data_IF_756374842648
#
_entry.id   IF_756374842648
#
_cell.length_a   1.000
_cell.length_b   1.000
_cell.length_c   1.000
_cell.angle_alpha   90.00
_cell.angle_beta   90.00
_cell.angle_gamma   90.00
#
_symmetry.space_group_name_H-M   'P 1'
#
loop_
_entity.id
_entity.type
_entity.pdbx_description
1 polymer ?
#
# COMPACT_ATOMS: atom_id res chain seq x y z
N UNK A 1 3.60 -25.08 -9.51
CA UNK A 1 3.23 -23.42 -8.82
C UNK A 1 3.69 -23.40 -7.73
N UNK A 2 5.16 -23.39 -7.49
CA UNK A 2 5.65 -23.21 -6.06
C UNK A 2 4.69 -21.77 -4.90
N UNK A 3 4.29 -22.54 -4.10
CA UNK A 3 3.71 -21.73 -2.96
C UNK A 3 4.74 -20.98 -2.49
N UNK A 4 4.76 -19.59 -2.88
CA UNK A 4 5.39 -18.72 -2.25
C UNK A 4 4.52 -18.08 -1.31
N UNK A 5 5.29 -18.37 0.33
CA UNK A 5 4.56 -17.55 1.53
C UNK A 5 4.10 -16.63 0.71
N UNK A 6 2.71 -15.65 1.52
CA UNK A 6 2.23 -14.52 1.10
C UNK A 6 2.76 -14.15 2.06
N UNK A 7 3.49 -12.16 1.39
CA UNK A 7 3.83 -11.55 1.91
C UNK A 7 2.55 -10.58 2.61
N UNK A 8 2.50 -10.21 2.92
CA UNK A 8 1.08 -8.96 3.34
C UNK A 8 1.73 -7.66 4.47
N UNK A 9 1.24 -6.47 4.05
CA UNK A 9 2.33 -5.15 4.29
C UNK A 9 0.74 -4.29 5.25
N UNK A 10 1.46 -4.25 6.17
CA UNK A 10 0.55 -2.71 6.93
C UNK A 10 1.44 -1.46 6.91
N UNK A 11 0.72 0.15 6.03
CA UNK A 11 1.28 1.06 6.70
C UNK A 11 0.88 1.77 7.44
N UNK A 12 2.02 2.80 8.41
CA UNK A 12 1.70 3.35 9.81
C UNK A 12 2.33 4.77 9.87
N UNK A 13 1.71 5.25 10.41
CA UNK A 13 2.17 6.73 10.84
C UNK A 13 3.22 6.65 11.93
N UNK A 14 3.77 7.32 12.04
CA UNK A 14 5.30 6.98 12.96
C UNK A 14 4.43 7.51 14.57
N UNK A 15 3.27 8.60 14.54
CA UNK A 15 2.53 8.61 15.69
C UNK A 15 2.24 7.59 16.51
N UNK A 16 2.15 6.56 15.61
CA UNK A 16 1.51 4.85 15.98
C UNK A 16 2.02 4.27 17.00
N UNK A 17 3.49 3.97 16.66
CA UNK A 17 4.38 3.47 17.12
C UNK A 17 4.20 2.89 18.54
N UNK A 18 3.83 3.89 19.80
CA UNK A 18 2.85 3.65 20.65
C UNK A 18 1.82 2.26 21.09
N UNK A 19 1.21 2.68 19.99
CA UNK A 19 -0.27 1.87 19.91
C UNK A 19 -0.24 0.56 19.40
N UNK A 20 -0.03 0.60 18.10
CA UNK A 20 0.94 -0.87 17.50
C UNK A 20 1.54 -1.74 18.46
N UNK A 21 2.82 -0.88 18.87
CA UNK A 21 3.93 -1.97 19.73
C UNK A 21 3.62 -1.72 21.12
N UNK A 22 2.38 -2.30 21.78
CA UNK A 22 1.92 -2.36 23.23
C UNK A 22 2.91 -3.20 24.01
N UNK A 23 3.23 -4.55 23.38
CA UNK A 23 3.76 -5.72 23.90
C UNK A 23 4.94 -6.26 23.29
N UNK A 24 5.71 -6.95 23.84
CA UNK A 24 6.69 -7.72 23.29
C UNK A 24 6.44 -9.17 23.12
N UNK A 25 4.97 -9.69 23.11
CA UNK A 25 4.15 -10.70 22.51
C UNK A 25 3.18 -10.43 21.07
N UNK A 26 2.66 -9.31 21.09
CA UNK A 26 1.63 -9.30 20.38
C UNK A 26 2.05 -7.95 19.95
N UNK A 27 1.53 -7.60 18.98
CA UNK A 27 1.26 -6.07 17.94
C UNK A 27 -0.24 -5.94 18.06
N UNK A 28 -1.06 -4.84 18.09
CA UNK A 28 -2.37 -4.11 18.12
C UNK A 28 -2.76 -3.45 16.48
N UNK A 29 -3.03 -4.05 15.54
CA UNK A 29 -3.71 -3.94 14.68
C UNK A 29 -5.13 -3.25 14.96
N UNK A 30 -5.27 -2.27 14.39
CA UNK A 30 -6.58 -1.38 14.25
C UNK A 30 -7.63 -2.11 13.21
N UNK A 31 -8.94 -2.49 13.30
CA UNK A 31 -9.77 -3.29 12.62
C UNK A 31 -10.68 -1.70 12.40
N UNK A 32 -11.80 -1.89 11.11
CA UNK A 32 -12.73 -0.97 11.08
C UNK A 32 -14.40 -2.26 10.91
N UNK A 33 -15.42 -1.90 11.22
CA UNK A 33 -16.48 -2.33 10.70
C UNK A 33 -16.70 -1.84 9.01
N UNK A 34 -17.44 -2.44 8.22
CA UNK A 34 -17.76 -2.29 6.90
C UNK A 34 -18.80 -0.57 6.94
N UNK A 35 -19.72 0.02 7.55
CA UNK A 35 -19.70 0.95 8.12
C UNK A 35 -18.98 2.28 8.13
N UNK A 36 -17.78 2.06 8.34
CA UNK A 36 -16.47 2.67 8.62
C UNK A 36 -15.35 2.77 7.81
N UNK A 37 -15.69 2.33 6.87
CA UNK A 37 -15.04 2.05 5.83
C UNK A 37 -14.45 3.41 5.13
N UNK A 38 -12.91 3.70 4.62
CA UNK A 38 -12.77 5.08 4.45
C UNK A 38 -13.44 5.18 2.87
N UNK A 39 -13.61 4.35 2.20
CA UNK A 39 -14.60 5.06 0.81
C UNK A 39 -15.63 4.24 0.69
N UNK A 40 -16.72 5.68 0.81
CA UNK A 40 -18.47 5.68 1.20
C UNK A 40 -18.67 4.68 0.43
N UNK A 41 -18.02 4.92 -1.22
CA UNK A 41 -19.17 4.19 -2.26
C UNK A 41 -19.02 2.76 -2.48
N UNK A 42 -17.65 2.01 -1.65
CA UNK A 42 -17.52 0.64 -1.90
C UNK A 42 -19.06 -0.33 -1.52
N UNK A 43 -19.79 0.15 -0.87
CA UNK A 43 -21.07 -0.54 -0.47
C UNK A 43 -21.74 -0.47 -1.57
N UNK A 44 -21.90 0.69 -2.34
CA UNK A 44 -22.59 0.75 -3.43
C UNK A 44 -22.22 -0.40 -4.84
N UNK A 45 -21.33 -0.98 -4.23
CA UNK A 45 -20.61 -2.00 -5.71
C UNK A 45 -21.43 -3.40 -5.87
N UNK A 46 -22.11 -3.43 -4.89
CA UNK A 46 -22.76 -4.65 -4.46
C UNK A 46 -23.97 -5.09 -5.55
N UNK A 47 -25.02 -4.21 -5.89
CA UNK A 47 -25.80 -4.37 -6.90
C UNK A 47 -26.40 -2.90 -7.59
N UNK A 48 -26.46 -3.39 -9.03
CA UNK A 48 -27.28 -1.94 -9.71
C UNK A 48 -28.74 -1.47 -9.01
N UNK A 49 -28.35 -0.36 -8.38
CA UNK A 49 -30.00 0.03 -7.65
C UNK A 49 -30.65 0.85 -8.82
N UNK A 50 -30.56 0.60 -9.97
CA UNK A 50 -31.42 0.94 -10.94
C UNK A 50 -32.13 -0.38 -11.80
N UNK A 51 -32.28 -1.35 -11.25
CA UNK A 51 -33.28 -2.83 -11.22
C UNK A 51 -34.91 -2.21 -11.05
N UNK A 52 -35.67 -3.33 -11.14
CA UNK A 52 -36.79 -3.42 -10.75
C UNK A 52 -36.86 -3.13 -9.59
N UNK A 53 -38.24 -2.24 -9.41
CA UNK A 53 -38.40 -2.64 -7.76
C UNK A 53 -38.87 -3.51 -7.08
N UNK A 54 -39.56 -4.52 -8.01
CA UNK A 54 -39.46 -5.88 -7.11
C UNK A 54 -38.93 -6.47 -6.63
N UNK A 55 -37.46 -7.08 -7.93
CA UNK A 55 -36.18 -6.99 -7.86
C UNK A 55 -35.37 -6.96 -6.25
N UNK A 56 -35.70 -5.01 -6.59
CA UNK A 56 -34.83 -4.04 -5.51
C UNK A 56 -35.81 -5.33 -3.98
N UNK A 57 -36.65 -4.68 -3.95
CA UNK A 57 -37.60 -5.00 -2.62
C UNK A 57 -36.78 -6.29 -2.26
N UNK A 58 -37.03 -7.65 -3.31
CA UNK A 58 -36.68 -8.76 -2.33
C UNK A 58 -35.15 -8.69 -2.06
N UNK A 59 -34.52 -8.32 -3.11
CA UNK A 59 -32.91 -7.75 -2.17
C UNK A 59 -32.77 -7.39 -1.22
N UNK A 60 -33.81 -6.26 -1.06
CA UNK A 60 -33.75 -5.43 0.80
C UNK A 60 -33.90 -6.64 1.87
N UNK A 61 -35.09 -7.55 1.42
CA UNK A 61 -35.46 -8.55 2.09
C UNK A 61 -34.54 -9.57 2.50
N UNK A 62 -34.02 -10.01 1.23
CA UNK A 62 -32.63 -11.08 1.72
C UNK A 62 -31.54 -10.57 2.10
N UNK A 63 -30.87 -9.44 1.56
CA UNK A 63 -29.65 -9.15 2.10
C UNK A 63 -29.61 -8.31 3.33
N UNK A 64 -30.83 -7.50 4.02
CA UNK A 64 -30.86 -6.83 5.22
C UNK A 64 -30.12 -6.04 5.61
N UNK A 65 -29.56 -6.34 6.25
CA UNK A 65 -28.35 -5.61 7.28
C UNK A 65 -26.96 -6.38 7.17
N UNK A 66 -25.93 -5.63 6.65
CA UNK A 66 -24.51 -6.07 6.07
C UNK A 66 -24.26 -6.37 7.61
N UNK A 67 -23.24 -7.72 7.60
CA UNK A 67 -22.92 -8.41 8.65
C UNK A 67 -21.61 -6.97 9.20
N UNK A 68 -21.68 -6.98 10.36
CA UNK A 68 -20.56 -5.95 10.86
C UNK A 68 -19.36 -6.64 11.35
N UNK A 69 -18.40 -7.54 10.83
CA UNK A 69 -17.35 -7.86 10.98
C UNK A 69 -16.12 -6.72 10.97
N UNK A 70 -15.38 -7.19 11.91
CA UNK A 70 -14.15 -6.98 12.35
C UNK A 70 -13.56 -6.86 10.94
N UNK A 71 -12.74 -5.59 10.22
CA UNK A 71 -11.91 -5.88 8.89
C UNK A 71 -10.46 -4.97 9.12
N UNK A 72 -9.58 -5.57 8.95
CA UNK A 72 -8.45 -4.97 8.65
C UNK A 72 -7.61 -4.97 7.55
N UNK A 73 -7.19 -4.25 6.83
CA UNK A 73 -6.43 -3.87 5.75
C UNK A 73 -4.84 -4.11 5.01
N UNK A 74 -4.40 -4.54 4.74
CA UNK A 74 -3.30 -4.80 4.12
C UNK A 74 -2.94 -4.72 2.71
N UNK A 75 -1.65 -4.03 2.44
CA UNK A 75 -1.24 -3.80 0.79
C UNK A 75 -0.79 -5.33 0.50
N UNK A 76 -0.77 -5.84 -0.45
CA UNK A 76 0.41 -6.71 -1.28
C UNK A 76 1.97 -6.09 -1.96
N UNK A 77 2.42 -5.46 -1.40
CA UNK A 77 3.22 -4.25 -1.83
C UNK A 77 3.78 -3.32 -0.82
N UNK A 78 4.73 -3.41 -0.17
CA UNK A 78 5.84 -2.50 0.64
C UNK A 78 5.83 -1.16 0.10
N UNK A 79 6.03 -1.21 -1.46
CA UNK A 79 6.76 0.14 -2.17
C UNK A 79 5.51 1.33 -3.05
N UNK A 80 4.47 0.78 -2.66
CA UNK A 80 3.43 1.84 -3.15
C UNK A 80 3.26 3.21 -2.22
N UNK A 81 4.21 3.64 -3.76
CA UNK A 81 4.04 5.22 -3.00
C UNK A 81 2.89 6.04 -2.70
N UNK A 82 1.51 6.19 -3.03
CA UNK A 82 0.28 6.62 -2.62
C UNK A 82 0.17 6.27 -1.20
N UNK A 83 0.42 4.57 -0.71
CA UNK A 83 0.61 4.43 0.54
C UNK A 83 1.66 5.09 1.24
N UNK A 84 2.12 5.29 0.91
CA UNK A 84 3.52 5.79 2.14
C UNK A 84 3.16 7.15 2.33
N UNK A 85 2.40 7.97 0.91
CA UNK A 85 2.52 9.61 1.48
C UNK A 85 1.00 9.57 2.50
N UNK A 86 -0.13 8.81 2.23
CA UNK A 86 -1.36 9.10 2.46
C UNK A 86 -1.29 7.80 4.26
N UNK A 87 -0.87 6.82 4.23
CA UNK A 87 -0.77 6.05 5.35
C UNK A 87 0.64 5.95 6.20
N UNK A 88 1.34 6.48 5.91
CA UNK A 88 3.03 6.12 6.39
C UNK A 88 3.08 7.96 6.54
N UNK A 89 2.25 8.89 6.77
CA UNK A 89 2.62 10.31 6.96
C UNK A 89 4.04 10.88 6.00
N UNK A 90 3.37 10.85 4.61
CA UNK A 90 4.68 11.95 3.68
C UNK A 90 6.15 10.63 3.66
N UNK A 91 6.25 9.75 3.82
CA UNK A 91 7.12 8.44 4.33
C UNK A 91 8.06 9.16 5.47
N UNK A 92 7.53 9.45 6.43
CA UNK A 92 8.06 9.31 7.98
C UNK A 92 7.52 8.34 9.15
N UNK A 93 6.61 7.73 8.26
CA UNK A 93 6.14 6.45 9.23
C UNK A 93 6.89 5.22 8.90
N UNK A 94 6.07 4.22 8.97
CA UNK A 94 7.04 2.86 8.42
C UNK A 94 5.77 1.36 7.95
N UNK A 95 6.35 0.60 7.56
CA UNK A 95 5.52 -0.78 7.06
C UNK A 95 5.73 -2.11 8.07
N UNK A 96 4.75 -2.44 8.36
CA UNK A 96 5.02 -3.77 9.24
C UNK A 96 4.70 -4.91 8.05
N UNK A 97 5.32 -6.28 7.80
CA UNK A 97 5.21 -7.30 6.66
C UNK A 97 5.00 -8.24 7.56
N UNK A 98 4.42 -8.99 7.22
CA UNK A 98 3.17 -10.33 7.82
C UNK A 98 3.51 -11.49 7.08
N UNK A 99 3.53 -12.47 7.49
CA UNK A 99 3.51 -14.50 6.91
C UNK A 99 2.05 -14.17 6.93
N UNK A 100 1.49 -14.04 6.00
CA UNK A 100 -0.41 -14.76 6.32
C UNK A 100 -0.54 -15.96 6.24
N UNK A 101 0.30 -17.19 6.09
CA UNK A 101 0.11 -18.20 6.54
C UNK A 101 0.28 -18.10 8.14
N UNK A 102 1.34 -17.42 9.03
CA UNK A 102 1.43 -17.59 10.26
C UNK A 102 0.08 -16.81 10.77
N UNK A 103 -0.82 -16.03 9.77
CA UNK A 103 -1.63 -15.03 10.69
C UNK A 103 -2.97 -16.16 10.15
N UNK A 104 -2.68 -17.39 9.14
CA UNK A 104 -3.69 -18.01 9.05
C UNK A 104 -4.09 -18.73 10.49
N UNK A 105 -2.75 -19.31 10.57
CA UNK A 105 -2.47 -20.57 11.59
C UNK A 105 -2.96 -19.99 13.23
N UNK A 106 -2.95 -18.49 13.35
CA UNK A 106 -3.05 -17.99 14.48
C UNK A 106 -4.74 -17.64 14.37
N UNK A 107 -4.80 -17.33 13.35
CA UNK A 107 -6.55 -17.08 13.23
C UNK A 107 -7.15 -17.81 12.25
N UNK A 108 -7.16 -19.07 12.66
CA UNK A 108 -8.02 -20.20 11.65
C UNK A 108 -9.69 -19.75 11.33
N UNK A 109 -10.45 -19.08 11.89
CA UNK A 109 -11.41 -18.54 11.68
C UNK A 109 -11.75 -17.42 10.92
N UNK A 110 -10.53 -16.76 10.82
CA UNK A 110 -10.76 -15.40 9.94
C UNK A 110 -10.41 -15.76 8.56
N UNK A 111 -11.07 -14.65 7.58
CA UNK A 111 -11.05 -15.30 6.20
C UNK A 111 -10.03 -14.18 5.20
N UNK A 112 -9.02 -14.29 4.47
CA UNK A 112 -8.47 -13.43 3.71
C UNK A 112 -8.99 -13.32 2.46
N UNK A 113 -8.82 -11.93 1.61
CA UNK A 113 -9.37 -12.13 -0.01
C UNK A 113 -8.95 -10.86 -0.25
N UNK A 114 -8.53 -10.85 -1.55
CA UNK A 114 -7.87 -9.80 -2.06
C UNK A 114 -9.22 -9.05 -2.84
N UNK A 115 -8.96 -7.55 -2.74
CA UNK A 115 -10.06 -6.70 -2.95
C UNK A 115 -10.20 -6.60 -4.75
N UNK A 116 -11.13 -6.71 -4.94
CA UNK A 116 -11.83 -7.04 -6.56
C UNK A 116 -11.44 -5.09 -6.95
N UNK A 117 -11.30 -4.93 -7.78
CA UNK A 117 -11.62 -3.76 -8.24
C UNK A 117 -12.30 -3.18 -9.35
N UNK A 118 -13.41 -2.33 -9.22
CA UNK A 118 -14.88 -2.28 -10.31
C UNK A 118 -15.18 -0.71 -9.72
N UNK A 119 -15.52 0.01 -11.11
CA UNK A 119 -16.19 0.78 -11.10
C UNK A 119 -17.68 0.98 -11.20
N UNK A 120 -18.51 -0.35 -11.13
CA UNK A 120 -19.44 -1.01 -11.84
C UNK A 120 -20.05 -2.12 -10.93
N UNK A 121 -20.97 -2.49 -10.55
CA UNK A 121 -21.98 -3.46 -9.77
C UNK A 121 -21.55 -4.44 -10.81
N UNK A 122 -21.37 -5.94 -9.99
CA UNK A 122 -21.11 -6.60 -10.59
C UNK A 122 -22.19 -7.74 -11.10
N UNK A 123 -21.60 -7.67 -12.81
CA UNK A 123 -22.76 -8.28 -13.29
C UNK A 123 -23.44 -9.61 -12.85
N UNK A 124 -23.26 -10.44 -12.45
CA UNK A 124 -23.54 -11.66 -12.03
C UNK A 124 -24.01 -11.61 -10.73
N UNK A 125 -24.09 -10.50 -9.90
CA UNK A 125 -24.49 -10.54 -8.81
C UNK A 125 -26.03 -10.32 -9.22
N UNK A 126 -26.47 -9.30 -10.06
CA UNK A 126 -27.72 -8.78 -11.12
C UNK A 126 -28.34 -10.20 -10.93
N UNK A 127 -27.58 -10.70 -12.09
CA UNK A 127 -28.16 -11.85 -12.71
C UNK A 127 -28.93 -13.36 -11.65
N UNK A 128 -27.39 -13.34 -10.40
CA UNK A 128 -27.94 -13.93 -9.36
C UNK A 128 -29.07 -13.53 -8.35
N UNK A 129 -29.45 -12.41 -8.59
CA UNK A 129 -30.67 -11.58 -7.94
C UNK A 129 -31.93 -11.90 -8.65
N UNK A 130 -31.96 -11.34 -9.75
CA UNK A 130 -33.33 -12.26 -10.90
C UNK A 130 -33.06 -13.53 -10.71
N UNK A 131 -32.60 -14.89 -10.27
CA UNK A 131 -32.05 -15.97 -10.43
C UNK A 131 -32.83 -16.22 -9.17
N UNK A 132 -32.66 -15.75 -7.89
CA UNK A 132 -33.22 -16.26 -7.05
C UNK A 132 -34.63 -15.82 -6.71
N UNK A 133 -34.71 -14.39 -7.29
CA UNK A 133 -36.16 -13.93 -7.82
C UNK A 133 -36.70 -14.74 -7.90
N UNK A 134 -36.74 -15.16 -9.27
CA UNK A 134 -37.69 -15.72 -9.93
C UNK A 134 -37.71 -17.44 -9.83
N UNK A 135 -36.96 -17.92 -9.10
CA UNK A 135 -36.55 -19.47 -8.76
C UNK A 135 -37.30 -19.69 -7.22
N UNK A 136 -37.26 -18.72 -6.78
CA UNK A 136 -37.90 -18.55 -5.43
C UNK A 136 -37.08 -19.93 -4.52
N UNK A 137 -35.89 -21.28 -4.52
CA UNK A 137 -35.56 -21.96 -3.85
C UNK A 137 -34.65 -21.68 -2.61
N UNK A 138 -34.64 -21.56 -1.58
CA UNK A 138 -33.52 -21.23 -0.50
C UNK A 138 -32.06 -21.26 -1.00
N UNK A 139 -32.12 -22.12 -1.74
CA UNK A 139 -30.14 -22.30 -1.95
C UNK A 139 -29.59 -21.01 -2.73
N UNK A 140 -30.79 -20.38 -3.85
CA UNK A 140 -30.60 -19.24 -4.60
C UNK A 140 -30.28 -18.19 -3.75
N UNK A 141 -31.12 -17.47 -2.67
CA UNK A 141 -31.60 -16.74 -1.51
C UNK A 141 -29.82 -16.94 -0.84
N UNK A 142 -29.92 -18.11 -0.17
CA UNK A 142 -28.50 -18.36 0.38
C UNK A 142 -27.21 -17.87 -0.48
N UNK A 143 -27.24 -18.37 -1.78
CA UNK A 143 -25.96 -17.52 -2.34
C UNK A 143 -26.02 -16.32 -2.77
N UNK A 144 -27.34 -15.56 -3.04
CA UNK A 144 -27.24 -14.09 -3.30
C UNK A 144 -27.17 -13.43 -1.71
N UNK A 145 -27.13 -13.70 -1.03
CA UNK A 145 -26.88 -13.62 0.47
C UNK A 145 -25.18 -13.27 0.52
N UNK A 146 -24.88 -14.62 0.63
CA UNK A 146 -23.54 -14.87 0.66
C UNK A 146 -22.19 -14.06 -0.16
N UNK A 147 -22.83 -13.95 -2.12
CA UNK A 147 -22.14 -13.06 -2.74
C UNK A 147 -22.30 -12.00 -2.44
N UNK A 148 -23.13 -11.25 -2.02
CA UNK A 148 -23.75 -9.51 -1.74
C UNK A 148 -22.73 -9.17 -0.26
N UNK A 149 -22.57 -10.36 0.68
CA UNK A 149 -21.85 -10.14 1.27
C UNK A 149 -20.97 -9.83 1.30
N UNK A 150 -19.55 -11.57 0.15
CA UNK A 150 -18.75 -11.00 0.09
C UNK A 150 -18.29 -9.98 -0.97
N UNK A 151 -19.11 -9.51 -1.97
CA UNK A 151 -18.90 -8.02 -2.83
C UNK A 151 -18.87 -6.91 -1.53
N UNK A 152 -19.45 -6.89 -0.15
CA UNK A 152 -19.28 -5.60 0.28
C UNK A 152 -18.26 -5.35 0.98
N UNK A 153 -17.74 -6.95 1.12
CA UNK A 153 -15.93 -7.02 1.85
C UNK A 153 -15.30 -6.73 1.28
N UNK A 154 -14.95 -7.17 -0.18
CA UNK A 154 -14.14 -7.14 -0.94
C UNK A 154 -14.30 -6.65 -2.46
N UNK A 155 -14.97 -5.55 -2.50
CA UNK A 155 -15.06 -4.85 -3.58
C UNK A 155 -14.65 -3.34 -3.21
N UNK A 156 -13.94 -2.90 -4.51
CA UNK A 156 -13.94 -1.61 -4.57
C UNK A 156 -13.84 -1.06 -5.49
N UNK A 157 -13.87 0.68 -5.42
CA UNK A 157 -13.78 1.27 -6.80
C UNK A 157 -12.34 1.29 -7.09
N UNK A 158 -12.21 1.63 -9.07
CA UNK A 158 -10.76 1.32 -9.41
C UNK A 158 -9.49 2.09 -9.47
N UNK A 159 -10.32 3.65 -9.00
CA UNK A 159 -9.32 4.80 -8.53
C UNK A 159 -8.32 4.50 -7.25
N UNK A 160 -8.43 3.28 -6.01
CA UNK A 160 -8.10 2.91 -5.29
C UNK A 160 -7.32 1.51 -5.52
N UNK A 161 -6.93 0.73 -6.87
CA UNK A 161 -6.50 -0.30 -7.55
C UNK A 161 -4.83 0.21 -6.88
N UNK A 162 -4.72 0.69 -6.98
CA UNK A 162 -2.84 1.02 -6.41
C UNK A 162 -2.70 0.47 -5.17
N UNK A 163 -3.97 0.09 -4.69
CA UNK A 163 -3.56 0.10 -3.06
C UNK A 163 -3.23 -1.34 -3.14
N UNK A 164 -3.65 -2.50 -3.98
CA UNK A 164 -3.30 -4.03 -3.67
C UNK A 164 -4.29 -4.27 -2.73
N UNK A 165 -5.14 -4.19 -2.26
CA UNK A 165 -5.52 -4.52 -1.00
C UNK A 165 -5.91 -5.93 -0.58
N UNK A 166 -5.35 -6.73 0.43
CA UNK A 166 -5.98 -7.98 0.58
C UNK A 166 -6.31 -7.45 2.13
N UNK A 167 -7.69 -7.96 2.52
CA UNK A 167 -8.66 -7.46 3.58
C UNK A 167 -8.60 -8.81 4.58
N UNK A 168 -8.33 -8.86 5.75
CA UNK A 168 -8.31 -10.04 6.62
C UNK A 168 -9.63 -9.25 7.47
N UNK A 169 -11.15 -10.36 7.43
CA UNK A 169 -12.27 -10.29 8.20
C UNK A 169 -11.84 -11.25 9.49
N UNK A 170 -12.10 -10.52 10.59
CA UNK A 170 -11.80 -11.23 12.15
C UNK A 170 -13.21 -10.99 12.73
N UNK A 171 -13.69 -12.46 12.84
CA UNK A 171 -15.07 -12.39 14.00
C UNK A 171 -14.91 -11.41 15.24
N UNK A 172 -15.63 -11.29 16.14
CA UNK A 172 -15.54 -10.24 17.01
C UNK A 172 -14.83 -10.93 18.07
N UNK A 173 -14.83 -12.48 18.08
CA UNK A 173 -14.02 -12.98 19.50
C UNK A 173 -12.60 -12.85 19.46
N UNK A 174 -12.13 -12.71 18.45
CA UNK A 174 -10.55 -12.70 17.95
C UNK A 174 -10.23 -11.18 18.22
N UNK A 175 -11.08 -10.09 18.38
CA UNK A 175 -11.15 -8.81 18.98
C UNK A 175 -11.61 -8.20 20.12
N UNK A 176 -10.64 -6.86 20.34
CA UNK A 176 -11.02 -6.39 21.50
C UNK A 176 -11.56 -4.92 21.29
N UNK A 177 -12.45 -4.30 22.25
CA UNK A 177 -12.56 -2.35 22.35
C UNK A 177 -11.22 -2.14 23.62
N UNK A 178 -10.95 -1.25 22.35
CA UNK A 178 -9.99 -0.08 23.18
C UNK A 178 -10.67 1.44 23.04
N UNK A 179 -11.63 1.52 23.58
CA UNK A 179 -12.60 2.87 23.77
C UNK A 179 -13.03 2.86 22.69
N UNK A 180 -13.14 3.79 21.43
CA UNK A 180 -13.84 3.44 20.28
C UNK A 180 -13.54 2.49 18.99
N UNK A 181 -12.04 2.29 19.47
CA UNK A 181 -11.27 0.91 18.83
C UNK A 181 -11.24 -0.14 18.90
N UNK A 182 -11.72 -0.65 17.39
CA UNK A 182 -11.50 -2.43 17.43
C UNK A 182 -10.31 -2.97 17.16
N UNK A 183 -9.63 -3.92 18.00
CA UNK A 183 -7.99 -4.01 17.89
C UNK A 183 -7.79 -5.41 17.65
N UNK A 184 -7.37 -5.95 16.96
CA UNK A 184 -6.55 -7.24 16.81
C UNK A 184 -5.36 -7.67 17.13
N UNK A 185 -5.01 -8.19 17.69
CA UNK A 185 -3.64 -8.39 18.90
C UNK A 185 -2.95 -9.59 18.33
N UNK A 186 -2.08 -8.87 17.32
CA UNK A 186 -1.40 -10.16 16.58
C UNK A 186 0.06 -10.86 17.02
N UNK A 187 -0.18 -11.99 17.44
CA UNK A 187 1.28 -12.45 17.79
C UNK A 187 2.78 -11.47 16.71
N UNK A 188 3.66 -11.77 17.83
CA UNK A 188 4.76 -11.49 17.25
C UNK A 188 5.60 -12.27 16.21
N UNK A 189 5.04 -13.53 16.68
CA UNK A 189 5.52 -14.45 15.27
C UNK A 189 5.17 -14.52 13.72
N UNK A 190 3.60 -13.59 13.62
CA UNK A 190 3.16 -13.44 12.83
C UNK A 190 3.86 -12.34 11.30
N UNK A 191 4.87 -11.49 12.38
CA UNK A 191 5.80 -10.35 11.80
C UNK A 191 7.09 -10.80 11.28
N UNK A 192 7.17 -10.17 10.12
CA UNK A 192 8.67 -11.05 9.37
C UNK A 192 9.21 -9.60 9.12
N UNK A 193 8.70 -8.70 9.17
CA UNK A 193 9.91 -7.49 8.91
C UNK A 193 9.44 -5.88 9.06
N UNK A 194 10.42 -4.96 9.81
CA UNK A 194 9.68 -3.91 9.71
C UNK A 194 10.22 -3.11 8.94
N UNK A 195 9.99 -1.87 7.81
CA UNK A 195 10.01 -1.03 7.07
C UNK A 195 10.45 0.31 7.17
N UNK A 196 11.57 0.90 7.80
CA UNK A 196 11.37 2.24 7.91
C UNK A 196 10.89 3.30 6.97
N UNK A 197 10.59 4.23 6.74
CA UNK A 197 10.08 5.10 5.72
C UNK A 197 11.65 6.11 5.52
N UNK A 198 11.44 6.70 4.63
CA UNK A 198 13.02 7.20 4.07
C UNK A 198 13.23 8.63 4.41
N UNK A 199 12.03 9.55 4.89
CA UNK A 199 12.18 10.61 5.48
C UNK A 199 11.56 10.66 7.16
N UNK A 200 11.44 9.14 7.80
CA UNK A 200 11.65 8.85 9.12
C UNK A 200 12.71 10.02 9.80
N UNK A 201 12.07 10.25 11.35
CA UNK A 201 13.40 10.80 11.86
C UNK A 201 14.38 10.04 12.90
N UNK A 202 15.54 10.63 12.88
CA UNK A 202 16.65 9.44 13.88
C UNK A 202 16.00 9.30 14.96
N UNK A 203 15.07 9.37 15.50
CA UNK A 203 14.31 9.09 16.62
C UNK A 203 13.19 7.54 16.19
N UNK A 204 12.93 7.92 15.20
CA UNK A 204 11.44 6.91 14.65
C UNK A 204 12.18 5.30 14.12
N UNK A 205 13.31 6.00 13.63
CA UNK A 205 14.35 4.81 13.30
C UNK A 205 14.55 4.35 14.11
N UNK A 206 15.85 4.60 15.15
CA UNK A 206 15.94 4.24 16.42
C UNK A 206 15.15 3.40 17.38
N UNK A 207 13.58 3.59 17.38
CA UNK A 207 12.52 3.27 18.10
C UNK A 207 12.29 1.72 17.15
N UNK A 208 12.42 1.95 16.25
CA UNK A 208 11.50 0.78 14.86
C UNK A 208 12.84 -0.47 14.92
N UNK A 209 14.10 0.11 14.88
CA UNK A 209 14.80 -0.69 15.30
C UNK A 209 15.18 -1.67 16.18
N UNK A 210 15.39 -1.29 17.49
CA UNK A 210 14.90 -1.58 18.62
C UNK A 210 13.22 -2.45 18.85
N UNK A 211 13.00 -1.88 18.33
CA UNK A 211 11.03 -3.02 18.66
C UNK A 211 11.65 -4.54 17.19
N UNK A 212 12.50 -4.05 16.14
CA UNK A 212 12.38 -5.12 15.23
C UNK A 212 13.58 -6.27 15.97
N UNK A 213 14.62 -5.81 16.44
CA UNK A 213 15.39 -6.65 17.68
C UNK A 213 14.51 -7.43 18.70
N UNK A 214 13.73 -6.66 19.41
CA UNK A 214 12.64 -7.27 20.21
C UNK A 214 11.94 -8.38 19.52
N UNK A 215 11.29 -7.75 19.17
CA UNK A 215 10.28 -9.19 17.83
C UNK A 215 11.05 -10.27 17.32
N UNK A 216 12.20 -10.21 17.19
CA UNK A 216 12.68 -10.86 16.35
C UNK A 216 12.80 -11.28 15.24
N UNK A 217 12.47 -9.87 14.66
CA UNK A 217 11.75 -9.98 12.75
C UNK A 217 13.52 -9.01 12.03
N UNK A 218 13.63 -8.91 10.27
CA UNK A 218 13.93 -7.86 10.09
C UNK A 218 13.89 -6.47 10.36
N UNK A 219 15.04 -5.69 9.90
CA UNK A 219 14.81 -4.48 9.78
C UNK A 219 15.21 -4.01 8.71
N UNK A 220 14.42 -2.87 7.87
CA UNK A 220 15.05 -2.15 6.59
C UNK A 220 14.73 -0.37 7.14
N UNK A 221 15.82 -0.16 5.95
CA UNK A 221 15.39 1.55 5.60
C UNK A 221 15.12 1.79 4.30
N UNK A 222 14.00 2.29 4.11
CA UNK A 222 13.70 2.87 2.67
C UNK A 222 14.38 3.76 2.20
N UNK A 223 15.31 3.22 0.94
CA UNK A 223 15.82 4.66 0.08
C UNK A 223 15.57 5.06 -1.11
N UNK A 224 15.40 6.22 -1.42
CA UNK A 224 15.24 6.23 -2.81
C UNK A 224 16.47 6.76 -3.48
N UNK A 225 16.57 5.62 -5.11
CA UNK A 225 17.50 5.78 -5.79
C UNK A 225 17.79 7.04 -6.34
N UNK A 226 18.84 7.24 -7.36
CA UNK A 226 19.19 8.00 -8.07
C UNK A 226 19.04 7.73 -10.13
N UNK A 227 18.97 6.76 -9.58
CA UNK A 227 18.69 6.11 -11.20
C UNK A 227 17.37 5.70 -11.21
N UNK A 228 16.73 5.14 -10.26
CA UNK A 228 15.53 4.45 -10.50
C UNK A 228 14.46 5.46 -9.48
N UNK A 229 12.73 5.44 -9.88
CA UNK A 229 11.54 5.96 -9.03
C UNK A 229 11.00 4.97 -8.24
N UNK A 230 11.96 3.65 -8.42
CA UNK A 230 11.36 2.39 -7.28
C UNK A 230 12.28 2.67 -6.43
N UNK A 231 11.69 2.83 -4.66
CA UNK A 231 12.54 2.78 -4.00
C UNK A 231 13.31 1.09 -4.01
N UNK A 232 14.47 1.23 -2.79
CA UNK A 232 15.30 -0.02 -2.21
C UNK A 232 15.27 0.26 -1.06
N UNK A 233 15.45 -0.62 -0.72
CA UNK A 233 15.85 -0.81 0.90
C UNK A 233 17.26 -1.31 1.29
N UNK A 234 17.74 -0.87 2.60
CA UNK A 234 18.66 -1.07 3.25
C UNK A 234 18.83 -1.74 4.34
N UNK A 235 19.30 -2.67 5.07
CA UNK A 235 19.68 -3.64 6.41
C UNK A 235 20.34 -2.99 7.69
N UNK A 236 20.03 -3.61 8.42
CA UNK A 236 21.67 -2.36 9.82
C UNK A 236 22.78 -2.36 9.43
N UNK A 237 23.21 -3.39 8.37
CA UNK A 237 24.67 -3.40 7.57
C UNK A 237 24.43 -2.43 6.49
N UNK A 238 24.18 -2.03 6.17
CA UNK A 238 23.82 -1.59 5.10
C UNK A 238 23.32 -2.22 3.54
N UNK A 239 23.63 -3.37 3.94
CA UNK A 239 23.49 -4.10 2.57
C UNK A 239 22.09 -3.77 1.73
N UNK A 240 22.52 -3.98 0.44
CA UNK A 240 20.75 -3.30 -0.20
C UNK A 240 20.06 -4.57 -0.65
N UNK A 241 18.86 -4.17 -0.68
CA UNK A 241 17.16 -5.10 -0.92
C UNK A 241 16.79 -4.23 -1.59
N UNK A 242 15.93 -5.39 -2.38
CA UNK A 242 15.11 -4.48 -3.66
C UNK A 242 13.47 -5.78 -3.23
N UNK A 243 12.37 -4.81 -3.38
CA UNK A 243 11.49 -5.86 -3.72
C UNK A 243 11.02 -6.52 -4.75
N UNK A 244 10.71 -7.73 -4.90
CA UNK A 244 11.04 -8.45 -6.23
C UNK A 244 9.74 -8.59 -6.71
N UNK A 245 8.56 -7.98 -6.53
CA UNK A 245 7.37 -8.35 -6.38
C UNK A 245 6.49 -9.64 -5.75
N UNK A 246 7.06 -10.20 -4.85
CA UNK A 246 6.40 -11.28 -4.23
C UNK A 246 7.07 -10.67 -2.89
N UNK A 247 8.68 -10.76 -2.21
CA UNK A 247 9.23 -10.51 -1.22
C UNK A 247 10.64 -9.54 -1.16
N UNK A 248 10.53 -9.18 -0.11
CA UNK A 248 12.12 -8.71 0.14
C UNK A 248 13.15 -9.11 0.41
N UNK A 249 13.99 -9.04 -1.01
CA UNK A 249 15.60 -9.71 -1.35
C UNK A 249 16.66 -9.20 -1.51
N UNK A 250 17.87 -9.91 -0.87
CA UNK A 250 19.04 -9.39 -1.35
C UNK A 250 19.55 -9.08 -2.79
N UNK A 251 19.57 -7.78 -2.64
CA UNK A 251 20.32 -7.20 -4.66
C UNK A 251 21.53 -8.15 -4.59
N UNK A 252 21.41 -8.74 -5.99
CA UNK A 252 22.56 -9.35 -6.36
C UNK A 252 23.54 -8.23 -6.97
N UNK A 253 23.21 -7.31 -7.22
CA UNK A 253 24.48 -6.40 -7.82
C UNK A 253 23.85 -4.78 -7.05
N UNK A 254 24.90 -4.30 -7.02
CA UNK A 254 24.62 -2.88 -6.65
C UNK A 254 26.10 -1.81 -6.69
N UNK A 255 25.97 -0.21 -6.83
CA UNK A 255 26.96 0.00 -6.89
C UNK A 255 27.75 0.09 -5.85
N UNK A 256 29.23 -0.03 -6.32
CA UNK A 256 30.51 -0.31 -4.85
C UNK A 256 30.56 1.25 -4.19
N UNK A 257 29.64 1.90 -4.22
CA UNK A 257 30.25 3.50 -3.73
C UNK A 257 28.63 3.86 -2.95
N UNK A 258 28.01 3.73 -3.13
CA UNK A 258 26.26 4.18 -2.98
C UNK A 258 25.65 3.55 -2.46
N UNK A 259 26.09 1.73 -2.54
CA UNK A 259 24.59 0.51 -2.47
C UNK A 259 23.54 0.19 -3.22
N UNK A 260 23.53 1.43 -3.99
CA UNK A 260 22.37 1.61 -4.99
C UNK A 260 22.11 0.03 -5.77
N UNK A 261 20.93 -0.46 -5.79
CA UNK A 261 20.68 -1.36 -6.70
C UNK A 261 20.89 -1.36 -7.98
N UNK A 262 21.95 -2.02 -8.59
CA UNK A 262 22.55 -1.57 -10.05
C UNK A 262 21.76 -2.72 -10.77
N UNK A 263 22.16 -2.71 -12.41
CA UNK A 263 21.98 -3.61 -13.75
C UNK A 263 23.49 -3.94 -14.19
N UNK A 264 24.59 -3.00 -13.37
CA UNK A 264 25.28 -3.03 -14.08
C UNK A 264 26.77 -3.30 -12.74
N UNK A 265 27.75 -4.19 -12.62
CA UNK A 265 29.19 -4.09 -12.02
C UNK A 265 30.11 -2.93 -11.86
N UNK A 266 30.34 -2.27 -10.68
CA UNK A 266 30.82 -1.49 -10.43
C UNK A 266 30.42 -0.22 -10.09
N UNK A 267 30.88 0.68 -10.37
CA UNK A 267 29.87 2.10 -9.99
C UNK A 267 29.22 2.60 -10.67
N UNK A 268 28.27 3.13 -10.04
CA UNK A 268 27.02 3.78 -10.88
C UNK A 268 27.59 5.07 -11.45
N UNK A 269 26.24 5.37 -12.76
CA UNK A 269 26.77 6.67 -13.68
C UNK A 269 26.93 7.65 -12.65
N UNK A 270 25.87 8.04 -11.58
CA UNK A 270 26.20 9.14 -10.58
C UNK A 270 27.19 9.29 -9.71
N UNK A 271 27.85 8.00 -9.54
CA UNK A 271 29.31 7.78 -8.62
C UNK A 271 30.47 8.16 -9.43
N UNK A 272 30.43 7.66 -10.78
CA UNK A 272 32.03 8.04 -11.78
C UNK A 272 31.46 9.51 -11.76
N UNK A 273 30.85 10.38 -11.79
CA UNK A 273 31.05 11.52 -11.30
C UNK A 273 32.00 12.26 -10.76
N UNK A 274 32.92 12.30 -10.87
CA UNK A 274 34.54 13.28 -10.61
C UNK A 274 34.17 15.44 -10.67
N UNK A 275 35.53 15.45 -10.46
CA UNK A 275 35.68 16.98 -10.43
C UNK A 275 36.03 17.07 -11.36
N UNK A 276 37.06 16.27 -12.31
CA UNK A 276 37.65 16.81 -14.03
C UNK A 276 36.01 16.77 -14.54
N UNK A 277 35.26 15.69 -14.74
CA UNK A 277 34.02 15.28 -15.91
C UNK A 277 33.22 17.04 -15.21
N UNK A 278 32.40 17.04 -13.82
CA UNK A 278 31.84 18.34 -13.33
C UNK A 278 32.31 19.45 -14.52
N UNK A 279 33.56 19.95 -14.26
CA UNK A 279 34.47 21.23 -14.73
C UNK A 279 34.07 21.22 -16.12
N UNK A 280 34.25 19.72 -17.12
CA UNK A 280 34.19 19.49 -18.37
C UNK A 280 32.76 19.61 -18.74
N UNK A 281 31.69 19.43 -18.21
CA UNK A 281 30.28 19.54 -18.31
C UNK A 281 29.56 20.75 -18.64
N UNK A 282 30.31 21.63 -17.01
CA UNK A 282 30.43 23.28 -16.86
C UNK A 282 30.69 23.93 -17.86
N UNK A 283 31.98 23.42 -18.60
CA UNK A 283 32.35 24.48 -19.50
C UNK A 283 31.61 24.72 -21.18
N UNK A 284 30.67 23.67 -20.87
CA UNK A 284 29.61 22.84 -22.26
C UNK A 284 28.44 23.51 -21.58
N UNK A 285 27.83 24.44 -20.90
CA UNK A 285 26.77 24.35 -20.27
C UNK A 285 26.37 25.68 -21.32
N UNK A 286 25.79 25.79 -21.75
CA UNK A 286 24.93 27.28 -22.24
C UNK A 286 24.79 28.05 -21.80
N UNK A 287 23.76 27.90 -20.49
CA UNK A 287 23.32 28.59 -19.77
C UNK A 287 24.70 29.28 -18.92
N UNK A 288 25.68 28.72 -18.17
CA UNK A 288 26.87 29.60 -17.39
C UNK A 288 27.65 29.85 -18.36
N UNK A 289 27.77 30.00 -20.18
CA UNK A 289 28.53 30.45 -20.78
C UNK A 289 27.98 32.18 -21.02
N UNK A 290 26.21 31.91 -20.90
CA UNK A 290 25.34 33.40 -21.21
C UNK A 290 25.73 33.97 -19.93
N UNK A 291 25.75 33.37 -18.55
CA UNK A 291 25.83 34.23 -17.78
C UNK A 291 27.17 35.06 -18.01
N UNK A 292 28.49 34.39 -17.84
CA UNK A 292 29.28 35.07 -17.82
C UNK A 292 29.32 36.03 -18.84
N UNK A 293 28.81 35.77 -19.91
CA UNK A 293 28.75 36.89 -21.08
C UNK A 293 27.66 38.27 -20.71
N UNK A 294 26.84 37.96 -19.53
CA UNK A 294 25.93 38.82 -18.96
C UNK A 294 25.16 38.85 -19.78
N UNK A 295 24.23 37.92 -20.54
CA UNK A 295 23.21 37.75 -21.32
C UNK A 295 22.11 36.60 -21.05
N UNK A 296 22.57 35.85 -19.89
CA UNK A 296 21.66 35.12 -19.71
C UNK A 296 19.99 35.51 -19.15
N UNK A 297 19.84 36.59 -18.58
CA UNK A 297 18.61 37.15 -18.54
C UNK A 297 17.42 37.32 -19.35
N UNK A 298 18.78 38.42 -20.49
CA UNK A 298 17.62 38.57 -21.66
C UNK A 298 17.57 37.23 -22.63
N UNK A 299 18.39 36.20 -23.09
CA UNK A 299 18.34 34.98 -23.24
C UNK A 299 16.62 34.11 -22.81
N UNK A 300 16.52 34.11 -21.29
CA UNK A 300 15.69 33.46 -20.86
C UNK A 300 14.08 34.13 -21.41
N UNK A 301 14.17 36.25 -20.67
CA UNK A 301 12.88 36.52 -21.38
C UNK A 301 12.82 36.72 -22.93
N UNK A 302 13.76 36.52 -24.24
CA UNK A 302 13.53 36.55 -25.41
C UNK A 302 12.70 34.54 -25.16
N UNK A 303 13.13 33.72 -24.58
CA UNK A 303 12.69 32.56 -25.05
C UNK A 303 11.47 32.12 -24.30
N UNK A 304 11.11 32.83 -23.07
CA UNK A 304 9.78 33.18 -22.51
C UNK A 304 8.83 33.87 -23.67
N UNK A 305 9.20 34.87 -23.91
CA UNK A 305 7.96 34.97 -24.95
C UNK A 305 8.06 34.35 -26.22
N UNK A 306 8.68 33.73 -26.53
CA UNK A 306 8.80 32.70 -28.06
C UNK A 306 8.04 31.21 -27.91
N UNK A 307 8.22 30.47 -25.94
CA UNK A 307 7.80 29.15 -25.33
C UNK A 307 5.98 29.22 -25.76
N UNK A 308 5.57 28.29 -25.61
CA UNK A 308 4.35 27.88 -25.70
C UNK A 308 2.95 28.60 -24.93
N UNK A 309 3.32 29.60 -24.25
CA UNK A 309 2.61 30.29 -23.27
C UNK A 309 2.46 31.74 -24.06
N UNK A 310 3.22 31.72 -24.88
CA UNK A 310 3.05 33.53 -25.51
C UNK A 310 2.10 33.51 -26.77
N UNK A 311 1.87 32.31 -27.38
CA UNK A 311 1.07 32.41 -28.40
C UNK A 311 -0.59 32.07 -28.03
N UNK A 312 -1.11 32.29 -27.14
CA UNK A 312 -2.73 32.82 -27.51
C UNK A 312 -3.14 34.28 -26.41
N UNK A 313 -2.62 35.37 -26.90
CA UNK A 313 -3.53 36.38 -26.56
C UNK A 313 -3.94 36.99 -28.39
N UNK A 314 -5.43 36.02 -28.85
CA UNK A 314 -5.64 36.86 -29.89
C UNK A 314 -7.18 36.73 -29.89
#
# INVERSE_FOLDING_TARGET
>A
MTDHPKRIYKYVGPEHIGKVFTSSEAIALKCSFPKDFNDPYELFLTIDFNEKPDALAFYADVVGELPQDATTCFSMSPIVVPMWAHYAQNHQGFVIEFSEERLADAFPECRFDDVIYSDVPAHDLTELLYRAYVIAKPRYTYFLQSEVYNAAYFTKTTCWSYEQERRMIAPQENTRLAGQLILLDVPRNCITSIVCGSRASPQTKNDLAQIAESLGCSYFEQRIGRSSAIPYFVDMERDPFIFNGIEIVASSQHCETCNEPTSQTGECSWCQIDDELKRQVASRNPYRILDHLGLLDEYITKMDAVGPRGGKKG
#
